data_IF_721065589649
#
_entry.id   IF_721065589649
#
_cell.length_a   1.000
_cell.length_b   1.000
_cell.length_c   1.000
_cell.angle_alpha   90.00
_cell.angle_beta   90.00
_cell.angle_gamma   90.00
#
_symmetry.space_group_name_H-M   'P 1'
#
loop_
_entity.id
_entity.type
_entity.pdbx_description
1 polymer ?
#
# COMPACT_ATOMS: atom_id res chain seq x y z
N UNK A 1 24.22 11.67 -11.07
CA UNK A 1 22.89 11.06 -11.50
C UNK A 1 23.00 11.21 -13.80
N UNK A 2 22.43 9.85 -14.28
CA UNK A 2 22.50 9.34 -15.28
C UNK A 2 21.34 10.84 -16.49
N UNK A 3 21.68 11.85 -16.99
CA UNK A 3 21.13 13.05 -17.36
C UNK A 3 21.26 12.21 -18.84
N UNK A 4 19.88 12.37 -19.12
CA UNK A 4 19.23 11.54 -20.68
C UNK A 4 18.24 12.91 -21.35
N UNK A 5 18.50 13.02 -22.67
CA UNK A 5 17.34 13.92 -23.50
C UNK A 5 16.21 13.21 -23.24
N UNK A 6 15.01 13.39 -23.32
CA UNK A 6 13.71 13.09 -23.20
C UNK A 6 13.39 12.49 -24.36
N UNK A 7 13.07 11.23 -25.04
CA UNK A 7 12.77 10.58 -26.23
C UNK A 7 11.47 9.69 -25.75
N UNK A 8 11.17 9.35 -26.76
CA UNK A 8 10.29 7.86 -26.86
C UNK A 8 11.14 6.73 -26.18
N UNK A 9 12.11 6.62 -27.13
CA UNK A 9 13.46 5.86 -27.17
C UNK A 9 14.00 5.36 -25.66
N UNK A 10 14.17 6.67 -25.20
CA UNK A 10 14.74 6.45 -23.94
C UNK A 10 13.98 6.67 -22.50
N UNK A 11 12.71 7.00 -23.23
CA UNK A 11 11.42 6.49 -21.97
C UNK A 11 11.15 5.02 -21.53
N UNK A 12 11.67 4.36 -23.11
CA UNK A 12 11.22 3.04 -23.01
C UNK A 12 12.59 2.07 -22.21
N UNK A 13 13.47 2.70 -22.72
CA UNK A 13 15.18 2.29 -21.92
C UNK A 13 14.73 2.51 -20.41
N UNK A 14 14.05 3.34 -19.96
CA UNK A 14 14.00 3.94 -18.45
C UNK A 14 13.53 2.77 -17.74
N UNK A 15 12.08 2.15 -18.82
CA UNK A 15 10.73 2.02 -18.10
C UNK A 15 11.83 0.48 -18.22
N UNK A 16 12.38 -0.15 -18.88
CA UNK A 16 12.89 -1.53 -18.87
C UNK A 16 13.90 -1.62 -17.84
N UNK A 17 14.24 -0.23 -17.63
CA UNK A 17 15.38 -0.86 -16.18
C UNK A 17 14.52 -0.56 -15.35
N UNK A 18 13.28 0.25 -14.84
CA UNK A 18 12.65 0.01 -13.70
C UNK A 18 12.27 -0.98 -13.15
N UNK A 19 11.52 -1.58 -14.24
CA UNK A 19 10.99 -2.85 -14.13
C UNK A 19 11.70 -3.91 -14.09
N UNK A 20 12.99 -4.23 -14.19
CA UNK A 20 13.96 -4.90 -13.45
C UNK A 20 13.70 -5.09 -12.03
N UNK A 21 13.64 -3.89 -10.69
CA UNK A 21 13.31 -3.74 -9.97
C UNK A 21 12.05 -4.74 -8.77
N UNK A 22 11.08 -5.23 -10.34
CA UNK A 22 9.88 -5.45 -10.02
C UNK A 22 10.03 -7.14 -9.21
N UNK A 23 9.50 -6.82 -8.15
CA UNK A 23 8.92 -8.35 -7.82
C UNK A 23 8.83 -9.30 -8.41
N UNK A 24 8.74 -9.37 -9.14
CA UNK A 24 8.20 -10.24 -10.41
C UNK A 24 9.11 -10.88 -11.28
N UNK A 25 10.20 -9.87 -10.90
CA UNK A 25 11.92 -10.80 -11.63
C UNK A 25 12.48 -11.38 -10.50
N UNK A 26 12.01 -11.63 -9.00
CA UNK A 26 12.75 -12.49 -8.25
C UNK A 26 12.66 -13.65 -8.58
N UNK A 27 12.42 -14.71 -9.22
CA UNK A 27 11.83 -16.16 -9.07
C UNK A 27 12.41 -17.06 -8.45
N UNK A 28 13.95 -16.62 -8.43
CA UNK A 28 14.72 -17.24 -7.56
C UNK A 28 14.40 -17.59 -5.85
N UNK A 29 13.61 -16.77 -5.33
CA UNK A 29 13.42 -16.60 -4.20
C UNK A 29 11.76 -17.08 -3.91
N UNK A 30 11.29 -16.99 -4.75
CA UNK A 30 9.51 -18.05 -4.72
C UNK A 30 9.26 -19.24 -4.51
N UNK A 31 10.39 -20.27 -4.47
CA UNK A 31 10.58 -21.98 -4.58
C UNK A 31 11.04 -21.45 -2.78
N UNK A 32 11.49 -20.94 -2.14
CA UNK A 32 11.85 -20.52 -0.52
C UNK A 32 10.68 -19.81 -0.04
N UNK A 33 10.08 -18.93 -0.90
CA UNK A 33 8.71 -18.50 -0.15
C UNK A 33 7.75 -19.42 -0.41
N UNK A 34 7.16 -20.41 -1.41
CA UNK A 34 6.52 -21.35 -1.15
C UNK A 34 6.56 -22.36 -0.29
N UNK A 35 8.26 -22.76 -0.03
CA UNK A 35 8.21 -23.90 0.96
C UNK A 35 7.94 -23.24 2.68
N UNK A 36 7.73 -22.43 3.24
CA UNK A 36 7.96 -21.43 4.16
C UNK A 36 6.60 -21.31 4.04
N UNK A 37 5.93 -20.63 3.22
CA UNK A 37 4.37 -21.03 3.66
C UNK A 37 3.71 -22.68 3.41
N UNK A 38 3.58 -23.18 2.73
CA UNK A 38 3.58 -24.66 2.62
C UNK A 38 3.88 -25.59 4.16
N UNK A 39 4.72 -24.77 4.66
CA UNK A 39 5.08 -25.80 6.07
C UNK A 39 4.38 -25.09 6.97
N UNK A 40 4.34 -23.65 7.11
CA UNK A 40 3.30 -23.22 8.14
C UNK A 40 2.08 -23.31 7.67
N UNK A 41 1.22 -23.90 6.82
CA UNK A 41 0.25 -24.19 6.42
C UNK A 41 0.08 -25.84 7.31
N UNK A 42 0.70 -26.39 6.73
CA UNK A 42 0.98 -27.85 7.37
C UNK A 42 0.72 -27.84 8.82
N UNK A 43 1.95 -26.98 9.40
CA UNK A 43 3.03 -27.12 11.34
C UNK A 43 1.98 -26.13 11.96
N UNK A 44 1.30 -25.19 11.32
CA UNK A 44 1.27 -24.49 12.36
C UNK A 44 2.08 -23.37 12.98
N UNK A 45 2.15 -23.23 14.42
CA UNK A 45 3.24 -22.73 15.43
C UNK A 45 4.37 -23.55 15.65
N UNK A 46 4.59 -24.49 15.12
CA UNK A 46 5.99 -25.12 15.27
C UNK A 46 6.29 -25.15 14.47
N UNK A 47 6.19 -24.46 12.82
CA UNK A 47 7.04 -23.98 11.73
C UNK A 47 7.29 -22.46 11.88
N UNK A 48 6.20 -21.76 12.38
CA UNK A 48 6.44 -20.30 13.10
C UNK A 48 7.46 -20.16 13.81
N UNK A 49 7.47 -20.77 15.22
CA UNK A 49 8.33 -20.83 15.92
C UNK A 49 9.70 -21.31 15.91
N UNK A 50 9.83 -21.95 14.64
CA UNK A 50 11.07 -22.64 14.43
C UNK A 50 11.92 -21.29 13.35
N UNK A 51 11.06 -20.89 12.31
CA UNK A 51 11.30 -19.79 11.32
C UNK A 51 11.69 -18.26 11.80
N UNK A 52 10.69 -17.97 13.59
CA UNK A 52 11.05 -17.41 13.86
C UNK A 52 12.85 -16.90 14.56
N UNK A 53 13.20 -18.41 15.30
CA UNK A 53 14.31 -18.82 15.87
C UNK A 53 15.51 -18.73 14.83
N UNK A 54 15.06 -19.18 13.48
CA UNK A 54 16.27 -19.67 12.84
C UNK A 54 16.34 -17.85 11.75
N UNK A 55 15.08 -16.72 11.56
CA UNK A 55 15.57 -15.99 11.10
C UNK A 55 15.68 -14.67 11.62
N UNK A 56 15.07 -14.60 12.72
CA UNK A 56 14.95 -13.39 13.75
C UNK A 56 16.02 -13.74 14.96
N UNK A 57 16.33 -14.89 14.93
CA UNK A 57 17.19 -15.65 15.90
C UNK A 57 16.88 -15.12 17.49
N UNK A 58 15.32 -15.23 17.51
CA UNK A 58 14.49 -14.85 18.96
C UNK A 58 13.85 -16.17 19.50
N UNK A 59 13.97 -16.62 20.39
CA UNK A 59 13.23 -18.10 21.23
C UNK A 59 11.71 -17.09 21.21
N UNK A 60 10.73 -17.31 20.33
CA UNK A 60 9.03 -17.03 20.94
C UNK A 60 9.00 -18.44 21.05
N UNK A 61 7.69 -18.62 21.82
CA UNK A 61 6.48 -19.84 22.60
C UNK A 61 5.15 -19.39 22.01
N UNK A 62 4.37 -20.52 22.20
CA UNK A 62 2.74 -19.80 22.67
C UNK A 62 2.47 -18.99 23.22
N UNK A 63 3.36 -19.02 24.49
CA UNK A 63 2.93 -17.88 25.52
C UNK A 63 3.55 -16.65 25.36
N UNK A 64 4.92 -16.59 24.71
CA UNK A 64 5.34 -15.47 24.30
C UNK A 64 5.45 -14.57 22.86
N UNK A 65 4.82 -15.74 21.61
CA UNK A 65 4.64 -15.07 20.66
C UNK A 65 3.77 -13.81 20.44
N UNK A 66 2.77 -13.36 21.44
CA UNK A 66 1.70 -12.50 21.75
C UNK A 66 2.44 -11.36 22.99
N UNK A 67 2.56 -10.05 22.37
CA UNK A 67 3.05 -9.02 22.97
C UNK A 67 1.29 -8.76 24.13
N UNK A 68 1.98 -9.20 25.32
CA UNK A 68 1.19 -8.36 26.36
C UNK A 68 1.14 -7.10 27.19
N UNK A 69 0.10 -6.99 27.50
CA UNK A 69 -0.27 -5.80 28.52
C UNK A 69 1.25 -4.61 29.26
N UNK A 70 1.87 -5.66 29.88
CA UNK A 70 2.97 -5.41 30.78
C UNK A 70 3.79 -5.31 29.68
N UNK A 71 4.25 -5.54 28.42
CA UNK A 71 5.26 -5.26 27.38
C UNK A 71 5.12 -3.65 26.56
N UNK A 72 3.72 -3.66 26.83
CA UNK A 72 2.74 -1.95 26.37
C UNK A 72 3.31 -0.95 27.45
N UNK A 73 2.75 -1.74 28.98
CA UNK A 73 3.28 -0.34 29.68
C UNK A 73 4.91 -0.19 29.43
N UNK A 74 5.82 -1.12 29.91
CA UNK A 74 7.40 -0.99 29.56
C UNK A 74 7.37 0.01 28.48
N UNK A 75 6.58 -0.39 27.30
CA UNK A 75 7.00 0.37 26.10
C UNK A 75 6.76 2.15 26.12
N UNK A 76 5.30 2.33 27.13
CA UNK A 76 5.16 3.50 26.93
C UNK A 76 6.37 4.25 28.51
N UNK A 77 6.71 3.41 28.92
CA UNK A 77 7.89 4.13 30.07
C UNK A 77 9.09 4.24 29.16
N UNK A 78 9.60 3.48 28.19
CA UNK A 78 10.24 3.80 27.47
C UNK A 78 10.84 4.85 26.35
N UNK A 79 9.64 5.07 25.73
CA UNK A 79 9.58 5.80 25.09
C UNK A 79 9.87 7.51 25.15
N UNK A 80 10.45 8.36 24.42
CA UNK A 80 10.66 9.42 24.65
C UNK A 80 9.37 10.79 24.66
N UNK A 81 9.00 11.10 25.68
CA UNK A 81 7.73 11.95 25.51
C UNK A 81 7.51 12.77 24.42
N UNK A 82 8.66 13.25 23.96
CA UNK A 82 8.76 14.30 22.33
C UNK A 82 7.90 13.66 21.59
N UNK A 83 8.62 12.16 21.19
CA UNK A 83 8.10 11.29 19.67
C UNK A 83 6.95 11.14 20.37
N UNK A 84 6.03 10.83 21.69
CA UNK A 84 4.97 10.51 21.70
C UNK A 84 4.41 11.21 21.33
N UNK A 85 4.45 12.67 21.85
CA UNK A 85 3.57 13.70 21.06
C UNK A 85 3.50 14.07 19.82
N UNK A 86 4.41 13.40 18.96
CA UNK A 86 4.91 13.71 17.65
C UNK A 86 3.71 12.92 16.77
N UNK A 87 3.88 11.12 17.35
CA UNK A 87 3.19 10.35 16.96
C UNK A 87 1.49 10.97 17.18
N UNK A 88 0.83 11.13 18.74
CA UNK A 88 -0.16 11.33 18.68
C UNK A 88 -1.00 12.36 17.48
N UNK A 89 0.12 13.63 17.23
CA UNK A 89 -0.37 14.11 16.26
C UNK A 89 -0.55 14.00 14.81
N UNK A 90 0.57 13.02 14.35
CA UNK A 90 0.43 12.16 13.18
C UNK A 90 -0.87 11.55 13.07
N UNK A 91 -0.95 10.81 14.45
CA UNK A 91 -2.36 9.99 14.07
C UNK A 91 -3.37 10.76 14.06
N UNK A 92 -3.60 11.85 14.36
CA UNK A 92 -4.93 12.83 14.35
C UNK A 92 -4.73 13.07 12.93
N UNK A 93 -3.74 13.85 12.23
CA UNK A 93 -3.97 14.22 10.85
C UNK A 93 -4.43 13.21 10.11
N UNK A 94 -3.72 11.42 10.00
CA UNK A 94 -3.79 10.99 9.29
C UNK A 94 -5.53 10.05 9.27
N UNK A 95 -5.92 10.57 10.80
CA UNK A 95 -7.34 10.10 11.05
C UNK A 95 -8.40 11.11 10.29
N UNK A 96 -8.30 12.40 10.78
CA UNK A 96 -8.84 13.43 9.64
C UNK A 96 -8.81 13.55 8.32
N UNK A 97 -7.78 13.12 7.57
CA UNK A 97 -7.70 12.51 6.04
C UNK A 97 -8.87 11.36 5.51
N UNK A 98 -8.04 9.83 6.59
CA UNK A 98 -9.12 9.17 6.22
C UNK A 98 -10.50 8.96 6.40
N UNK A 99 -11.08 10.02 7.54
CA UNK A 99 -12.37 9.84 7.75
C UNK A 99 -12.98 10.67 6.28
N UNK A 100 -12.62 11.48 5.62
CA UNK A 100 -13.36 11.93 4.01
C UNK A 100 -13.21 10.67 3.12
N UNK A 101 -13.17 9.72 2.77
CA UNK A 101 -12.95 8.76 2.65
C UNK A 101 -14.08 7.57 3.02
N UNK A 102 -15.02 7.56 4.29
CA UNK A 102 -15.96 7.05 4.24
C UNK A 102 -16.90 7.07 3.74
N UNK A 103 -17.50 5.74 2.84
CA UNK A 103 -18.60 5.33 2.39
C UNK A 103 -19.19 5.10 3.03
N UNK A 104 -20.90 5.33 2.70
CA UNK A 104 -22.13 5.26 3.10
C UNK A 104 -22.86 4.02 2.61
N UNK A 105 -23.94 3.22 2.66
CA UNK A 105 -24.85 2.58 2.26
C UNK A 105 -25.61 3.18 1.66
N UNK A 106 -26.28 2.95 0.57
CA UNK A 106 -27.57 3.43 -0.01
C UNK A 106 -28.29 2.70 -0.71
N UNK A 107 -29.45 3.22 -1.04
CA UNK A 107 -30.81 2.65 -1.61
C UNK A 107 -31.44 3.33 -2.55
N UNK A 108 -32.23 3.15 -3.58
CA UNK A 108 -32.67 3.50 -4.66
C UNK A 108 -34.19 2.79 -4.76
N UNK A 109 -35.29 3.60 -4.51
CA UNK A 109 -36.76 2.78 -4.92
C UNK A 109 -37.52 3.53 -6.03
N UNK A 110 -37.84 2.40 -6.52
CA UNK A 110 -39.14 3.19 -7.80
C UNK A 110 -40.13 2.95 -7.34
N UNK A 111 -41.90 3.38 -8.24
CA UNK A 111 -43.15 3.47 -7.68
C UNK A 111 -43.77 2.48 -7.91
N UNK A 112 -43.37 0.95 -8.69
CA UNK A 112 -43.31 -0.23 -8.92
C UNK A 112 -43.42 -0.71 -7.35
N UNK A 113 -42.46 -0.65 -6.31
CA UNK A 113 -41.79 -1.23 -5.36
C UNK A 113 -40.79 -1.86 -5.70
N UNK A 114 -40.08 -1.47 -6.85
CA UNK A 114 -38.61 -1.98 -7.03
C UNK A 114 -37.43 -1.22 -5.88
N UNK A 115 -36.31 -1.97 -5.56
CA UNK A 115 -35.65 -1.43 -4.06
C UNK A 115 -34.42 -1.80 -4.81
N UNK A 116 -33.38 -1.04 -5.55
CA UNK A 116 -31.69 -1.16 -5.53
C UNK A 116 -30.89 -0.88 -4.64
N UNK A 117 -29.84 -1.10 -4.32
CA UNK A 117 -29.13 -0.92 -3.04
C UNK A 117 -27.42 -1.28 -3.54
N UNK A 118 -26.54 -1.02 -2.08
CA UNK A 118 -25.20 -1.39 -2.31
C UNK A 118 -24.91 -1.06 -0.80
N UNK A 119 -24.91 -2.42 -0.14
CA UNK A 119 -24.74 -2.94 1.50
C UNK A 119 -23.07 -2.32 1.57
N UNK A 120 -22.52 -1.29 2.20
CA UNK A 120 -21.13 -1.43 2.42
C UNK A 120 -21.17 -1.56 4.12
N UNK A 121 -19.79 -2.79 4.05
CA UNK A 121 -19.62 -3.43 5.29
C UNK A 121 -18.13 -3.46 5.71
N UNK A 122 -17.04 -3.04 6.60
CA UNK A 122 -15.80 -3.25 6.77
C UNK A 122 -16.03 -4.90 7.01
N UNK A 123 -14.17 -5.43 6.76
CA UNK A 123 -14.47 -6.65 7.15
C UNK A 123 -13.72 -6.91 8.27
N UNK A 124 -13.77 -8.02 8.49
CA UNK A 124 -13.72 -8.88 9.59
C UNK A 124 -12.66 -8.48 10.52
N UNK A 125 -11.72 -8.68 10.41
CA UNK A 125 -10.48 -8.59 10.43
C UNK A 125 -9.03 -8.50 9.55
N UNK A 126 -8.48 -7.73 9.62
CA UNK A 126 -7.13 -7.37 9.25
C UNK A 126 -5.71 -7.64 9.87
N UNK A 127 -5.29 -8.17 9.18
CA UNK A 127 -3.43 -8.13 9.34
C UNK A 127 -2.53 -7.17 9.13
N UNK A 128 -1.68 -6.65 9.69
CA UNK A 128 -1.22 -5.87 9.40
C UNK A 128 0.43 -6.09 9.63
N UNK A 129 1.31 -6.21 8.61
CA UNK A 129 2.61 -6.49 8.51
C UNK A 129 3.30 -4.94 8.96
N UNK A 130 4.47 -5.23 10.22
CA UNK A 130 5.59 -3.96 10.11
C UNK A 130 6.41 -4.38 9.86
N UNK A 131 7.58 -4.00 9.71
CA UNK A 131 9.00 -4.52 9.15
C UNK A 131 9.46 -4.24 10.32
N UNK A 132 10.68 -5.07 10.81
CA UNK A 132 11.60 -4.36 11.45
C UNK A 132 12.89 -4.76 11.19
N UNK A 133 13.79 -4.60 11.94
CA UNK A 133 15.40 -4.95 12.03
C UNK A 133 16.12 -3.83 12.17
N UNK A 134 16.82 -3.35 10.71
CA UNK A 134 17.91 -2.28 10.96
C UNK A 134 17.35 -0.89 11.11
N UNK A 135 16.14 -0.37 10.36
CA UNK A 135 15.22 0.86 11.03
C UNK A 135 13.99 0.54 11.92
N UNK A 136 13.20 1.24 12.16
CA UNK A 136 11.86 1.11 13.13
C UNK A 136 10.58 2.28 12.60
N UNK A 137 9.72 1.75 12.09
CA UNK A 137 8.63 2.54 10.93
C UNK A 137 7.39 2.64 12.04
N UNK A 138 7.35 3.37 13.27
CA UNK A 138 5.94 3.56 13.97
C UNK A 138 4.97 4.35 13.06
N UNK A 139 5.72 5.40 12.10
CA UNK A 139 4.56 5.97 10.93
C UNK A 139 4.02 4.70 9.86
N UNK A 140 4.45 3.75 9.67
CA UNK A 140 4.27 2.70 8.99
C UNK A 140 3.07 2.15 9.63
N UNK A 141 3.01 1.43 11.15
CA UNK A 141 2.18 1.29 11.67
C UNK A 141 0.63 2.13 12.22
N UNK A 142 1.31 3.82 12.39
CA UNK A 142 -0.22 4.40 11.90
C UNK A 142 -0.86 4.17 10.39
N UNK A 143 -0.08 4.43 9.59
CA UNK A 143 -0.75 4.33 8.10
C UNK A 143 -1.52 3.09 7.24
N UNK A 144 -1.09 1.95 8.31
CA UNK A 144 -1.84 0.83 7.98
C UNK A 144 -3.19 0.31 8.81
N UNK A 145 -2.75 1.20 10.28
CA UNK A 145 -3.80 0.43 11.16
C UNK A 145 -5.38 1.74 10.97
N UNK A 146 -4.64 2.84 11.00
CA UNK A 146 -5.56 4.03 10.86
C UNK A 146 -6.96 3.95 9.95
N UNK A 147 -6.71 4.04 8.94
CA UNK A 147 -7.66 3.53 8.17
C UNK A 147 -8.53 2.07 8.07
N UNK A 148 -7.47 1.52 8.38
CA UNK A 148 -8.84 0.23 9.10
C UNK A 148 -9.58 0.30 9.99
N UNK A 149 -9.53 1.52 11.20
CA UNK A 149 -9.99 1.54 12.03
C UNK A 149 -11.38 2.75 11.74
N UNK A 150 -10.62 3.52 10.73
CA UNK A 150 -11.90 4.40 10.44
C UNK A 150 -12.54 3.56 9.58
N UNK A 151 -12.62 2.39 8.67
CA UNK A 151 -13.62 1.55 8.14
C UNK A 151 -14.26 0.97 9.13
N UNK A 152 -13.89 0.89 10.15
CA UNK A 152 -14.73 0.18 11.55
C UNK A 152 -14.39 -1.44 11.54
N UNK A 153 -13.11 -1.55 10.94
CA UNK A 153 -13.16 -3.06 10.85
C UNK A 153 -12.43 -3.30 12.71
N UNK A 154 -13.25 -4.51 13.25
CA UNK A 154 -13.24 -4.51 14.68
C UNK A 154 -12.47 -5.63 15.13
N UNK A 155 -11.66 -6.18 14.48
CA UNK A 155 -10.57 -6.54 14.64
C UNK A 155 -9.05 -6.50 14.09
N UNK A 156 -7.65 -6.02 14.44
CA UNK A 156 -7.16 -6.02 13.80
C UNK A 156 -5.64 -6.33 14.10
N UNK A 157 -5.05 -6.83 13.63
CA UNK A 157 -3.74 -8.48 14.11
C UNK A 157 -2.64 -7.34 13.22
N UNK A 158 -1.75 -7.32 14.54
CA UNK A 158 -0.27 -6.64 13.51
C UNK A 158 0.62 -8.13 13.90
N UNK A 159 1.49 -7.94 13.13
CA UNK A 159 2.84 -8.90 13.08
C UNK A 159 4.05 -7.89 12.69
N UNK A 160 4.99 -8.11 13.77
CA UNK A 160 6.18 -7.45 13.67
C UNK A 160 7.05 -8.29 13.99
N UNK A 161 8.49 -8.45 13.28
CA UNK A 161 9.62 -9.38 13.66
C UNK A 161 10.34 -8.68 15.23
N UNK A 162 10.53 -9.73 16.19
CA UNK A 162 11.08 -9.00 17.14
C UNK A 162 12.66 -9.24 17.04
N UNK A 163 13.36 -8.33 17.92
CA UNK A 163 14.61 -8.22 18.10
C UNK A 163 15.20 -9.87 18.80
N UNK A 164 16.63 -9.62 18.93
CA UNK A 164 17.35 -10.90 19.30
C UNK A 164 16.68 -11.46 20.52
N UNK A 165 16.15 -10.52 21.75
CA UNK A 165 15.95 -10.42 22.97
C UNK A 165 14.90 -10.71 23.36
N UNK A 166 14.04 -11.27 22.09
CA UNK A 166 12.60 -11.26 21.36
C UNK A 166 11.46 -10.28 21.85
N UNK A 167 12.12 -9.02 21.96
CA UNK A 167 11.00 -7.94 22.17
C UNK A 167 11.09 -7.13 21.40
N UNK A 168 9.88 -6.66 21.06
CA UNK A 168 9.23 -5.49 19.51
C UNK A 168 10.04 -4.04 20.33
N UNK A 169 10.51 -3.24 19.49
CA UNK A 169 10.38 -1.88 19.81
C UNK A 169 9.40 -1.09 20.31
N UNK A 170 9.78 -0.32 21.50
CA UNK A 170 9.31 0.92 22.41
C UNK A 170 8.28 1.56 21.29
N UNK A 171 8.68 2.48 20.44
CA UNK A 171 7.93 3.12 19.66
C UNK A 171 6.75 2.71 18.48
N UNK A 172 7.32 1.10 17.81
CA UNK A 172 6.46 0.03 17.10
C UNK A 172 5.21 0.28 18.36
N UNK A 173 5.70 -0.31 19.24
CA UNK A 173 3.66 -0.88 20.44
C UNK A 173 3.32 0.26 20.78
N UNK A 174 4.36 1.41 21.04
CA UNK A 174 2.87 2.75 21.53
C UNK A 174 2.59 3.19 20.06
N UNK A 175 3.23 3.21 18.76
CA UNK A 175 2.39 3.44 17.98
C UNK A 175 1.20 2.73 17.38
N UNK A 176 0.99 1.40 17.90
CA UNK A 176 0.67 -0.03 17.28
C UNK A 176 -1.07 -0.06 18.65
N UNK A 177 -0.45 0.41 20.22
CA UNK A 177 -1.65 0.94 21.24
C UNK A 177 -2.55 1.94 20.45
N UNK A 178 -1.48 3.05 20.21
CA UNK A 178 -2.26 4.64 19.90
C UNK A 178 -3.21 4.72 18.82
N UNK A 179 -2.69 3.47 17.37
CA UNK A 179 -3.59 3.24 16.62
C UNK A 179 -4.63 2.41 16.76
N UNK A 180 -4.80 1.81 17.70
CA UNK A 180 -5.65 0.98 17.89
C UNK A 180 -5.80 -0.54 17.26
N UNK A 181 -4.36 -0.99 17.28
CA UNK A 181 -4.14 -2.85 17.51
C UNK A 181 -4.93 -3.46 18.43
N UNK A 182 -5.56 -4.62 18.00
CA UNK A 182 -6.56 -5.23 18.91
C UNK A 182 -5.03 -6.55 19.63
N UNK A 183 -4.24 -6.94 18.65
CA UNK A 183 -3.24 -8.36 18.82
C UNK A 183 -2.36 -7.59 18.23
N UNK A 184 -1.06 -7.87 18.86
CA UNK A 184 0.53 -7.63 18.36
C UNK A 184 0.94 -9.05 18.55
N UNK A 185 1.60 -9.39 17.35
CA UNK A 185 2.62 -10.71 17.61
C UNK A 185 4.13 -10.16 17.30
N UNK A 186 4.80 -11.17 17.78
CA UNK A 186 6.21 -11.57 17.52
C UNK A 186 6.85 -12.16 16.55
N UNK A 187 6.72 -12.01 15.16
CA UNK A 187 6.72 -12.44 14.23
C UNK A 187 6.95 -11.90 13.00
N UNK A 188 8.11 -12.16 12.03
CA UNK A 188 8.50 -11.29 10.74
C UNK A 188 8.19 -12.11 9.65
N UNK A 189 8.42 -12.10 8.49
CA UNK A 189 9.06 -12.19 7.19
C UNK A 189 7.77 -13.31 6.60
N UNK A 190 8.23 -14.31 5.70
CA UNK A 190 7.17 -14.79 4.87
C UNK A 190 6.34 -15.36 5.67
N UNK A 191 6.72 -16.36 6.85
CA UNK A 191 6.47 -17.01 7.96
C UNK A 191 5.39 -16.14 8.63
N UNK A 192 5.22 -14.90 8.48
CA UNK A 192 4.17 -14.23 9.66
C UNK A 192 2.95 -14.02 8.48
N UNK A 193 3.40 -13.84 7.42
CA UNK A 193 2.87 -13.67 6.02
C UNK A 193 1.50 -14.95 6.16
N UNK A 194 2.06 -16.19 6.21
CA UNK A 194 1.48 -17.80 5.68
C UNK A 194 0.48 -17.81 7.14
N UNK A 195 0.95 -17.28 8.77
CA UNK A 195 0.17 -17.32 9.86
C UNK A 195 -0.79 -16.36 9.69
N UNK A 196 -0.49 -15.16 9.25
CA UNK A 196 -2.28 -14.33 9.03
C UNK A 196 -3.13 -14.95 8.08
N UNK A 197 -2.26 -15.42 6.63
CA UNK A 197 -2.98 -15.94 5.69
C UNK A 197 -4.17 -17.44 6.14
N UNK A 198 -2.97 -18.51 6.46
CA UNK A 198 -4.00 -19.92 6.97
C UNK A 198 -4.42 -19.74 7.98
N UNK A 199 -4.00 -18.71 9.38
CA UNK A 199 -4.38 -19.15 10.73
C UNK A 199 -3.57 -20.05 11.38
N UNK A 200 -2.97 -20.28 12.56
CA UNK A 200 -2.00 -21.04 13.53
C UNK A 200 -2.87 -21.48 14.60
N UNK A 201 -2.55 -21.53 15.74
CA UNK A 201 -2.78 -21.91 16.69
C UNK A 201 -2.81 -20.93 17.64
N UNK A 202 -1.91 -20.04 17.48
CA UNK A 202 -1.84 -18.81 18.23
C UNK A 202 -2.46 -17.56 17.70
N UNK A 203 -2.05 -17.41 16.05
CA UNK A 203 -2.64 -16.28 15.17
C UNK A 203 -3.63 -16.41 14.47
N UNK A 204 -4.72 -16.21 14.78
CA UNK A 204 -5.52 -16.01 13.86
C UNK A 204 -5.72 -15.86 12.39
N UNK A 205 -6.41 -16.32 11.58
CA UNK A 205 -6.99 -16.08 10.40
C UNK A 205 -7.67 -14.58 10.07
N UNK A 206 -6.76 -14.25 8.90
CA UNK A 206 -7.41 -12.54 8.08
C UNK A 206 -7.90 -12.48 7.05
N UNK A 207 -8.75 -11.56 6.57
CA UNK A 207 -9.46 -11.40 5.56
C UNK A 207 -8.57 -10.67 4.77
N UNK A 208 -7.66 -9.83 4.87
CA UNK A 208 -6.65 -8.69 4.58
C UNK A 208 -5.58 -8.83 5.22
N UNK A 209 -4.04 -8.73 4.00
CA UNK A 209 -2.75 -8.55 4.52
C UNK A 209 -2.62 -7.24 4.05
N UNK A 210 -2.20 -6.55 4.68
CA UNK A 210 -1.61 -4.84 4.61
C UNK A 210 -0.39 -4.55 5.18
N UNK A 211 0.86 -3.87 4.64
CA UNK A 211 1.62 -3.48 4.96
C UNK A 211 2.99 -3.63 4.22
N UNK A 212 4.14 -2.94 4.20
CA UNK A 212 5.19 -2.95 3.77
C UNK A 212 6.02 -4.27 4.03
N UNK A 213 6.98 -4.84 3.20
CA UNK A 213 8.17 -5.34 3.66
C UNK A 213 9.05 -6.19 3.25
N UNK A 214 9.95 -6.74 2.81
CA UNK A 214 10.87 -7.17 2.17
C UNK A 214 10.84 -7.95 0.91
N UNK A 215 11.19 -8.32 -0.48
CA UNK A 215 11.15 -8.92 -0.95
C UNK A 215 10.65 -10.22 -0.65
N UNK A 216 10.73 -10.70 0.38
CA UNK A 216 9.98 -11.93 0.87
C UNK A 216 8.77 -12.37 1.13
N UNK A 217 8.98 -11.48 2.01
CA UNK A 217 7.11 -10.52 2.62
C UNK A 217 6.57 -10.14 1.10
N UNK A 218 7.08 -9.55 0.39
CA UNK A 218 5.80 -9.32 -1.03
C UNK A 218 5.58 -10.41 -2.00
N UNK A 219 6.64 -11.37 -1.87
CA UNK A 219 6.24 -12.73 -2.57
C UNK A 219 5.59 -13.32 -1.93
N UNK A 220 5.63 -13.80 -0.26
CA UNK A 220 4.24 -14.12 0.06
C UNK A 220 3.07 -13.69 0.26
N UNK A 221 2.76 -12.39 0.24
CA UNK A 221 1.86 -11.51 -0.26
C UNK A 221 1.23 -12.11 -1.15
N UNK A 222 2.03 -11.76 -2.23
CA UNK A 222 1.69 -12.47 -3.94
C UNK A 222 1.15 -14.02 -4.02
N UNK A 223 2.05 -14.66 -2.87
CA UNK A 223 1.68 -15.95 -2.92
C UNK A 223 0.11 -16.81 -2.63
N UNK A 224 -0.28 -15.37 -1.19
CA UNK A 224 -1.66 -16.13 -1.00
C UNK A 224 -2.48 -15.53 -0.93
N UNK A 225 -2.37 -14.51 -1.96
CA UNK A 225 -3.43 -14.19 -2.73
C UNK A 225 -4.36 -15.04 -3.16
N UNK A 226 -6.27 -14.79 -2.78
CA UNK A 226 -7.00 -15.63 -3.22
C UNK A 226 -7.25 -16.58 -1.87
N UNK A 227 -6.16 -16.67 -1.20
CA UNK A 227 -6.71 -17.37 0.45
C UNK A 227 -7.11 -16.20 1.16
N UNK A 228 -6.46 -15.03 0.99
CA UNK A 228 -6.78 -13.50 1.62
C UNK A 228 -6.78 -12.11 1.14
N UNK A 229 -7.43 -10.85 0.67
CA UNK A 229 -6.91 -10.07 0.32
C UNK A 229 -5.86 -9.73 0.52
N UNK A 230 -4.96 -8.67 -0.42
CA UNK A 230 -3.92 -7.94 0.18
C UNK A 230 -3.86 -6.32 0.03
N UNK A 231 -3.19 -6.06 -0.13
CA UNK A 231 -3.03 -4.22 -0.55
C UNK A 231 -1.85 -3.96 -1.71
N UNK A 232 -1.41 -4.25 -2.07
CA UNK A 232 -0.29 -4.34 -3.23
C UNK A 232 1.06 -5.22 -3.05
N UNK A 233 1.60 -5.45 -4.09
CA UNK A 233 3.09 -5.86 -4.43
C UNK A 233 3.99 -5.02 -4.47
N UNK A 234 4.33 -4.43 -3.37
CA UNK A 234 5.05 -3.53 -3.04
C UNK A 234 6.79 -3.76 -3.67
N UNK A 235 7.34 -2.93 -4.66
CA UNK A 235 8.69 -2.86 -4.91
C UNK A 235 9.37 -1.79 -4.55
N UNK A 236 10.87 -1.42 -4.57
CA UNK A 236 11.31 -0.49 -3.82
C UNK A 236 11.03 0.73 -4.22
N UNK A 237 11.07 2.04 -3.10
CA UNK A 237 10.33 3.21 -3.38
C UNK A 237 10.91 4.08 -4.87
N UNK A 238 10.17 4.65 -5.00
CA UNK A 238 10.08 5.59 -5.83
C UNK A 238 10.16 6.92 -6.09
N UNK A 239 10.85 8.35 -6.34
CA UNK A 239 10.46 9.61 -6.02
C UNK A 239 10.30 9.96 -7.87
N UNK A 240 9.67 10.68 -8.24
CA UNK A 240 9.54 11.71 -9.37
C UNK A 240 9.73 12.94 -9.28
N UNK A 241 10.54 13.79 -9.60
CA UNK A 241 10.01 15.38 -9.28
C UNK A 241 9.93 16.06 -10.75
N UNK A 242 9.02 16.99 -10.56
CA UNK A 242 8.53 17.68 -12.33
C UNK A 242 9.20 19.15 -11.76
N UNK A 243 9.91 19.85 -12.56
CA UNK A 243 10.47 20.82 -12.05
C UNK A 243 11.06 21.34 -13.26
N UNK A 244 10.46 23.09 -13.46
CA UNK A 244 10.79 23.22 -13.97
C UNK A 244 11.88 24.94 -13.62
N UNK A 245 12.43 25.46 -14.16
CA UNK A 245 13.93 26.80 -13.67
C UNK A 245 13.37 27.91 -12.41
N UNK A 246 12.23 27.75 -12.32
CA UNK A 246 11.45 28.14 -11.37
C UNK A 246 11.74 28.08 -10.00
N UNK A 247 11.96 26.35 -9.71
CA UNK A 247 12.31 25.68 -8.89
C UNK A 247 13.31 26.02 -8.03
N UNK A 248 13.55 25.83 -6.57
CA UNK A 248 15.00 25.49 -5.96
C UNK A 248 15.98 24.40 -6.25
N UNK A 249 16.70 24.60 -6.62
CA UNK A 249 17.35 23.26 -7.11
C UNK A 249 17.95 22.49 -5.65
N UNK A 250 18.14 23.34 -4.24
CA UNK A 250 18.81 23.20 -3.56
C UNK A 250 18.09 21.85 -2.70
N UNK A 251 16.43 22.26 -3.11
CA UNK A 251 15.59 21.63 -2.36
C UNK A 251 15.02 20.52 -3.17
N UNK A 252 14.77 20.35 -4.64
CA UNK A 252 14.69 19.66 -5.61
C UNK A 252 16.02 17.88 -5.14
N UNK A 253 17.18 18.77 -4.89
CA UNK A 253 18.07 17.62 -4.50
C UNK A 253 18.23 17.07 -3.61
N UNK A 254 17.66 17.85 -2.19
CA UNK A 254 17.42 17.34 -0.86
C UNK A 254 16.15 15.90 -1.28
N UNK A 255 14.94 16.33 -1.50
CA UNK A 255 13.65 15.46 -1.93
C UNK A 255 14.22 14.14 -3.17
N UNK A 256 15.19 14.18 -4.01
CA UNK A 256 15.76 13.07 -4.56
C UNK A 256 16.60 12.32 -3.79
N UNK A 257 17.49 12.63 -2.63
CA UNK A 257 17.92 12.12 -1.92
C UNK A 257 16.95 11.69 -0.55
N UNK A 258 16.12 12.16 -0.49
CA UNK A 258 15.20 11.47 0.82
C UNK A 258 14.47 10.09 0.62
N UNK A 259 14.78 9.76 -0.74
CA UNK A 259 14.30 8.50 -1.30
C UNK A 259 15.51 7.55 -1.62
N UNK A 260 16.38 7.93 -2.22
CA UNK A 260 17.54 7.59 -2.68
C UNK A 260 18.05 6.80 -1.33
N UNK A 261 18.21 7.66 -0.05
CA UNK A 261 18.57 7.02 1.06
C UNK A 261 17.61 5.18 1.57
N UNK A 262 16.52 5.15 1.09
CA UNK A 262 15.72 3.95 1.71
C UNK A 262 16.15 2.84 1.51
N UNK A 263 16.76 2.25 -0.31
CA UNK A 263 17.35 1.18 -0.26
C UNK A 263 18.43 1.34 -1.32
N UNK A 264 19.28 0.18 -2.14
CA UNK A 264 19.94 0.38 -2.88
C UNK A 264 19.44 0.14 -4.45
N UNK A 265 18.00 -0.31 -4.56
CA UNK A 265 17.02 -0.05 -5.15
C UNK A 265 16.23 1.10 -5.39
N UNK A 266 15.92 1.58 -4.51
CA UNK A 266 15.22 2.93 -4.79
C UNK A 266 15.48 3.65 -6.08
N UNK A 267 14.78 4.62 -6.34
CA UNK A 267 14.85 5.65 -7.53
C UNK A 267 14.23 7.13 -7.67
N UNK A 268 15.40 7.58 -8.10
CA UNK A 268 15.08 9.41 -8.06
C UNK A 268 15.08 9.57 -8.99
N UNK A 269 13.91 10.14 -9.73
CA UNK A 269 14.27 10.91 -11.32
C UNK A 269 14.07 12.23 -11.29
N UNK A 270 14.52 13.02 -11.55
CA UNK A 270 14.33 14.65 -12.24
C UNK A 270 13.76 14.61 -13.50
N UNK A 271 13.00 15.10 -13.90
CA UNK A 271 12.19 15.48 -15.34
C UNK A 271 12.49 17.09 -15.13
N UNK A 272 12.71 17.64 -16.42
CA UNK A 272 12.82 19.24 -16.62
C UNK A 272 13.27 19.57 -17.71
N UNK A 273 12.55 20.97 -18.32
CA UNK A 273 12.61 21.61 -19.43
C UNK A 273 13.98 22.06 -19.43
N UNK A 274 14.82 22.46 -18.96
CA UNK A 274 16.06 23.67 -18.26
C UNK A 274 17.11 22.66 -18.05
N UNK A 275 18.17 22.45 -19.26
CA UNK A 275 19.81 21.41 -18.64
C UNK A 275 20.31 22.80 -17.64
N UNK A 276 20.15 23.97 -17.70
CA UNK A 276 20.94 24.83 -16.89
C UNK A 276 20.50 24.28 -15.38
N UNK A 277 18.70 24.16 -15.38
CA UNK A 277 18.48 23.60 -13.81
C UNK A 277 18.85 22.11 -13.41
N UNK A 278 18.68 21.52 -14.56
CA UNK A 278 19.49 19.87 -14.23
C UNK A 278 21.04 19.98 -13.45
N UNK A 279 21.53 20.26 -14.08
CA UNK A 279 23.10 21.23 -13.86
C UNK A 279 23.18 21.51 -12.32
N UNK A 280 22.69 22.26 -12.21
CA UNK A 280 22.05 23.14 -10.81
C UNK A 280 22.25 21.79 -9.73
N UNK A 281 20.75 21.11 -10.01
CA UNK A 281 20.54 20.24 -9.47
C UNK A 281 21.81 18.80 -9.56
N UNK A 282 21.75 18.18 -10.21
CA UNK A 282 23.22 17.57 -9.69
C UNK A 282 24.43 17.60 -9.38
N UNK A 283 24.77 19.17 -9.22
CA UNK A 283 25.96 19.96 -8.25
C UNK A 283 25.39 19.65 -7.02
N UNK A 284 24.26 20.14 -6.56
CA UNK A 284 23.68 19.73 -5.11
C UNK A 284 23.62 18.59 -4.79
N UNK A 285 23.03 17.86 -5.81
CA UNK A 285 23.07 16.33 -5.37
C UNK A 285 24.60 15.57 -4.83
N UNK A 286 25.64 16.29 -5.82
CA UNK A 286 26.64 15.71 -5.44
C UNK A 286 26.91 15.75 -4.09
N UNK A 287 26.90 17.44 -3.61
CA UNK A 287 27.08 18.12 -2.16
C UNK A 287 26.43 17.39 -1.63
N UNK A 288 25.44 16.86 -1.23
CA UNK A 288 24.72 16.11 -0.14
C UNK A 288 24.76 14.69 0.03
N UNK A 289 25.44 14.07 -1.47
CA UNK A 289 26.05 12.74 -1.23
C UNK A 289 27.36 12.74 0.03
N UNK A 290 28.70 13.65 -0.20
CA UNK A 290 29.43 13.73 0.48
C UNK A 290 29.01 14.03 2.43
N UNK A 291 28.13 14.52 3.04
CA UNK A 291 27.55 14.83 4.14
C UNK A 291 26.53 13.73 4.54
N UNK A 292 25.61 13.17 3.89
CA UNK A 292 24.21 12.29 3.93
C UNK A 292 25.16 10.91 4.66
N UNK A 293 24.57 10.55 5.95
CA UNK A 293 25.08 9.47 6.82
C UNK A 293 25.07 8.40 6.17
N UNK A 294 23.99 7.80 4.97
CA UNK A 294 23.65 6.50 4.43
C UNK A 294 24.20 6.46 2.58
N UNK A 295 25.97 7.79 2.67
CA UNK A 295 26.03 8.10 1.46
C UNK A 295 26.59 6.63 0.85
N UNK A 296 26.65 5.43 1.32
CA UNK A 296 26.81 4.40 0.46
C UNK A 296 25.22 3.73 -0.34
N UNK A 297 24.59 3.46 0.13
CA UNK A 297 23.10 3.18 -0.22
C UNK A 297 22.59 4.35 -1.31
N UNK A 298 22.73 5.85 -1.09
CA UNK A 298 22.39 6.75 -1.58
C UNK A 298 23.34 6.28 -3.39
N UNK A 299 24.55 6.59 -3.00
CA UNK A 299 25.30 6.50 -4.28
C UNK A 299 25.02 5.12 -5.48
N UNK A 300 24.86 3.83 -4.88
CA UNK A 300 24.53 2.57 -5.42
C UNK A 300 22.75 2.91 -6.00
N UNK A 301 21.71 3.67 -5.34
CA UNK A 301 20.93 3.88 -5.75
C UNK A 301 20.76 4.98 -6.39
N UNK A 302 21.29 6.06 -6.76
CA UNK A 302 21.94 6.87 -7.53
C UNK A 302 22.07 6.43 -9.29
N UNK A 303 23.27 5.61 -9.16
CA UNK A 303 24.04 4.97 -10.50
C UNK A 303 23.35 3.94 -11.01
N UNK A 304 22.34 3.18 -10.42
CA UNK A 304 21.55 2.40 -10.92
C UNK A 304 20.10 3.10 -11.32
N UNK A 305 19.68 3.52 -10.53
CA UNK A 305 18.22 4.11 -10.80
C UNK A 305 18.08 5.63 -10.60
N UNK A 306 19.16 6.61 -10.39
CA UNK A 306 18.98 8.04 -10.30
C UNK A 306 18.98 8.60 -11.99
N UNK A 307 18.07 9.46 -12.41
CA UNK A 307 17.92 9.72 -13.65
C UNK A 307 17.45 11.41 -13.73
N UNK A 308 17.85 11.86 -14.44
CA UNK A 308 17.40 13.40 -14.66
C UNK A 308 17.49 13.30 -16.40
N UNK A 309 16.23 13.68 -16.47
CA UNK A 309 15.42 13.78 -17.98
C UNK A 309 15.18 15.27 -18.32
N UNK A 310 15.44 15.42 -19.15
CA UNK A 310 15.96 16.83 -20.18
C UNK A 310 14.60 16.83 -21.37
N UNK A 311 13.18 17.24 -20.99
CA UNK A 311 12.42 17.23 -21.68
C UNK A 311 12.17 18.21 -22.90
N UNK A 312 11.67 18.04 -24.02
CA UNK A 312 11.91 19.69 -25.23
C UNK A 312 10.53 20.60 -24.41
N UNK A 313 9.40 20.15 -23.80
CA UNK A 313 8.66 21.34 -23.10
C UNK A 313 7.74 20.21 -21.70
N UNK A 314 7.03 21.12 -21.16
CA UNK A 314 5.89 20.71 -19.80
C UNK A 314 5.04 19.26 -20.32
N UNK A 315 4.69 19.50 -21.50
CA UNK A 315 3.76 18.22 -22.10
C UNK A 315 4.32 17.01 -21.98
N UNK A 316 5.45 17.02 -22.75
CA UNK A 316 6.61 15.62 -22.77
C UNK A 316 6.76 15.42 -21.23
N UNK A 317 6.89 16.47 -20.45
CA UNK A 317 7.56 16.17 -19.39
C UNK A 317 6.26 15.01 -18.31
N UNK A 318 5.08 15.84 -18.40
CA UNK A 318 3.88 15.34 -17.49
C UNK A 318 4.07 13.91 -18.97
N UNK A 319 3.77 13.54 -20.10
CA UNK A 319 3.32 12.61 -20.54
C UNK A 319 4.56 11.36 -19.83
N UNK A 320 5.62 11.88 -19.97
CA UNK A 320 7.02 10.93 -19.51
C UNK A 320 6.60 10.32 -18.25
N UNK A 321 6.12 11.33 -17.53
CA UNK A 321 5.90 10.94 -15.72
C UNK A 321 4.52 10.08 -15.94
N UNK A 322 3.31 10.31 -16.49
CA UNK A 322 2.43 9.77 -16.67
C UNK A 322 2.50 8.32 -17.23
N UNK A 323 3.90 7.68 -17.41
CA UNK A 323 4.49 6.47 -18.79
C UNK A 323 4.57 6.06 -17.40
N UNK A 324 6.01 6.89 -16.44
CA UNK A 324 6.81 6.11 -15.37
C UNK A 324 5.47 5.53 -13.86
N UNK A 325 4.83 6.57 -14.12
CA UNK A 325 3.81 5.95 -13.04
C UNK A 325 4.90 6.22 -11.73
N UNK A 326 4.81 7.28 -11.09
CA UNK A 326 5.65 6.91 -9.91
C UNK A 326 4.59 6.36 -8.87
N UNK A 327 5.80 6.17 -7.91
CA UNK A 327 4.97 6.24 -6.48
C UNK A 327 4.77 7.83 -5.77
N UNK A 328 6.04 8.34 -5.73
CA UNK A 328 5.88 9.81 -4.98
C UNK A 328 5.76 10.68 -6.42
N UNK A 329 5.11 11.59 -6.59
CA UNK A 329 5.52 12.68 -7.69
C UNK A 329 5.35 14.15 -7.54
N UNK A 330 6.12 14.44 -7.21
CA UNK A 330 6.55 16.28 -6.67
C UNK A 330 6.35 17.35 -7.86
N UNK A 331 5.47 17.99 -7.85
CA UNK A 331 5.65 19.22 -9.31
C UNK A 331 5.88 20.51 -8.40
N UNK A 332 6.96 20.80 -8.97
CA UNK A 332 7.39 22.39 -8.19
C UNK A 332 7.92 23.32 -9.86
N UNK A 333 7.08 23.80 -10.29
CA UNK A 333 6.83 24.50 -11.81
C UNK A 333 6.13 25.97 -11.30
N UNK A 334 5.87 26.28 -12.28
CA UNK A 334 5.53 27.24 -11.94
C UNK A 334 4.11 28.16 -12.20
N UNK A 335 3.38 26.74 -12.38
CA UNK A 335 2.11 26.73 -12.85
C UNK A 335 1.73 24.88 -11.77
N UNK A 336 2.05 24.94 -10.65
CA UNK A 336 1.96 23.41 -10.09
C UNK A 336 0.50 22.86 -10.26
N UNK A 337 -0.49 23.68 -10.08
CA UNK A 337 -2.03 23.15 -9.90
C UNK A 337 -2.78 23.17 -11.32
N UNK A 338 -1.83 23.92 -12.42
CA UNK A 338 -2.32 23.76 -14.46
C UNK A 338 -1.94 22.20 -14.01
N UNK A 339 -0.64 21.91 -14.29
CA UNK A 339 0.36 21.00 -14.33
C UNK A 339 -0.61 19.52 -13.78
N UNK A 340 -0.60 19.61 -12.80
CA UNK A 340 -1.36 18.42 -11.53
C UNK A 340 -2.55 17.93 -12.23
N UNK A 341 -2.96 18.87 -12.96
CA UNK A 341 -4.63 18.89 -13.58
C UNK A 341 -4.19 17.61 -14.90
N UNK A 342 -2.95 17.48 -15.58
CA UNK A 342 -2.61 16.75 -16.57
C UNK A 342 -2.11 15.45 -16.03
N UNK A 343 -1.72 15.31 -15.01
CA UNK A 343 -1.28 14.07 -13.91
C UNK A 343 -2.63 12.82 -13.81
N UNK A 344 -2.25 11.62 -14.55
CA UNK A 344 -3.17 10.82 -14.35
C UNK A 344 -2.28 9.61 -13.60
N UNK A 345 -0.79 9.14 -13.49
CA UNK A 345 -1.13 8.18 -13.20
C UNK A 345 0.56 8.61 -11.76
N UNK A 346 -0.01 8.71 -10.98
CA UNK A 346 1.24 8.99 -9.40
C UNK A 346 0.25 8.07 -8.58
N UNK A 347 1.00 7.50 -7.30
CA UNK A 347 1.20 6.91 -5.97
C UNK A 347 -0.05 8.45 -4.91
N UNK A 348 1.07 9.15 -5.11
CA UNK A 348 0.76 10.70 -4.36
C UNK A 348 1.32 11.98 -5.18
N UNK A 349 0.68 12.91 -4.46
CA UNK A 349 1.18 14.13 -5.80
C UNK A 349 1.32 15.42 -4.69
N UNK A 350 2.90 15.71 -4.56
CA UNK A 350 3.11 16.94 -4.02
C UNK A 350 3.24 17.80 -4.39
N UNK A 351 2.43 19.68 -4.02
CA UNK A 351 2.54 19.95 -5.04
C UNK A 351 3.02 21.40 -4.37
N UNK A 352 4.39 21.87 -5.14
CA UNK A 352 5.26 23.11 -4.96
C UNK A 352 5.81 23.11 -4.11
N UNK A 353 6.84 23.95 -3.42
CA UNK A 353 8.34 23.11 -3.01
C UNK A 353 8.03 23.60 -1.43
N UNK A 354 6.87 23.26 -1.27
CA UNK A 354 7.05 23.66 0.90
C UNK A 354 6.52 21.77 0.74
N UNK A 355 6.16 20.78 -0.22
CA UNK A 355 5.24 19.81 -0.29
C UNK A 355 6.36 18.60 -0.47
N UNK A 356 7.23 18.28 0.40
CA UNK A 356 8.38 17.53 -0.03
C UNK A 356 7.75 15.70 0.44
N UNK A 357 8.18 14.91 0.30
CA UNK A 357 7.55 13.93 0.17
C UNK A 357 7.65 13.30 1.63
N UNK A 358 9.04 13.33 2.53
CA UNK A 358 8.83 13.74 3.85
C UNK A 358 7.67 13.96 4.43
N UNK A 359 6.87 14.66 4.06
CA UNK A 359 5.99 15.46 4.89
C UNK A 359 4.63 14.62 4.45
N UNK A 360 4.77 14.40 3.53
CA UNK A 360 3.43 13.03 3.43
C UNK A 360 3.69 11.92 4.37
N UNK A 361 4.96 11.14 4.26
CA UNK A 361 5.49 10.17 4.43
C UNK A 361 5.25 10.17 6.06
N UNK A 362 4.95 10.97 6.99
CA UNK A 362 5.21 11.48 8.51
C UNK A 362 4.08 12.00 8.81
N UNK A 363 3.63 12.91 8.21
CA UNK A 363 3.09 13.91 8.86
C UNK A 363 1.38 14.88 8.64
N UNK A 364 1.05 14.67 7.17
CA UNK A 364 0.52 15.08 6.12
C UNK A 364 -0.82 14.58 6.25
N UNK A 365 -0.76 13.14 6.79
CA UNK A 365 -2.27 12.82 6.92
C UNK A 365 -2.18 11.70 5.41
N UNK A 366 -2.20 11.80 4.81
CA UNK A 366 -2.61 10.87 3.39
C UNK A 366 -1.48 9.88 3.47
N UNK A 367 -2.24 8.13 3.07
CA UNK A 367 -1.31 7.43 2.96
C UNK A 367 0.10 7.35 2.21
N UNK A 368 1.16 6.95 3.00
CA UNK A 368 2.55 6.50 2.56
C UNK A 368 2.48 4.81 2.08
N UNK A 369 1.51 4.10 2.16
CA UNK A 369 1.69 2.70 1.71
C UNK A 369 0.47 2.84 0.10
N UNK A 370 1.71 3.34 -0.79
CA UNK A 370 1.38 3.77 -2.22
C UNK A 370 1.91 2.68 -3.28
N UNK A 371 1.25 2.69 -4.31
CA UNK A 371 1.73 1.63 -5.55
C UNK A 371 3.01 2.42 -6.22
N UNK A 372 3.67 1.05 -6.46
CA UNK A 372 4.96 1.64 -6.96
C UNK A 372 5.96 0.35 -8.77
N UNK A 373 6.57 0.72 -9.18
CA UNK A 373 6.98 -0.34 -10.02
C UNK A 373 6.07 0.35 -11.50
N UNK A 374 5.17 1.10 -11.36
CA UNK A 374 4.46 1.92 -12.65
C UNK A 374 2.95 0.95 -11.99
N UNK A 375 2.55 0.92 -10.97
CA UNK A 375 1.38 -0.11 -10.67
C UNK A 375 0.59 1.36 -10.50
N UNK A 376 0.19 2.07 -10.44
CA UNK A 376 0.07 3.62 -10.35
C UNK A 376 -1.25 3.86 -11.56
N UNK A 377 -0.69 3.11 -12.19
CA UNK A 377 -1.60 3.00 -13.45
C UNK A 377 -3.15 2.47 -13.27
N UNK A 378 -3.38 1.67 -12.08
CA UNK A 378 -4.37 0.78 -12.19
C UNK A 378 -4.66 0.29 -10.15
N UNK A 379 -3.37 0.37 -9.16
CA UNK A 379 -3.74 0.87 -8.31
C UNK A 379 -3.69 2.23 -7.69
N UNK A 380 -4.00 2.92 -5.92
CA UNK A 380 -4.24 3.56 -5.54
C UNK A 380 -3.33 3.25 -4.53
N UNK A 381 -3.15 4.59 -3.21
CA UNK A 381 -2.35 4.67 -2.26
C UNK A 381 -3.77 3.54 -1.11
N UNK A 382 -3.00 3.09 -0.11
CA UNK A 382 -4.09 2.42 0.73
C UNK A 382 -4.87 3.56 1.20
N UNK A 383 -6.64 3.41 1.53
CA UNK A 383 -7.25 4.04 1.95
C UNK A 383 -8.47 3.17 2.61
N UNK A 384 -9.70 4.06 3.12
CA UNK A 384 -10.79 3.37 3.73
C UNK A 384 -11.28 2.07 2.80
N UNK A 385 -11.13 2.06 1.60
CA UNK A 385 -11.83 1.19 0.54
C UNK A 385 -11.30 -0.22 0.42
N UNK A 386 -9.94 0.23 0.96
CA UNK A 386 -8.82 -1.52 1.03
C UNK A 386 -9.54 -2.22 2.27
N UNK A 387 -10.33 -1.87 3.27
CA UNK A 387 -10.95 -2.26 4.48
C UNK A 387 -12.41 -2.51 4.23
N UNK A 388 -13.15 -2.00 3.33
CA UNK A 388 -14.62 -2.52 3.49
C UNK A 388 -14.46 -3.23 2.19
N UNK A 389 -15.74 -3.94 1.88
CA UNK A 389 -16.53 -4.57 1.31
C UNK A 389 -17.72 -4.21 0.92
N UNK A 390 -18.71 -4.28 -0.91
CA UNK A 390 -19.78 -3.63 -1.04
C UNK A 390 -20.42 -5.46 -1.52
N UNK A 391 -22.13 -5.00 -1.07
CA UNK A 391 -23.14 -5.81 -1.32
C UNK A 391 -23.87 -5.33 -2.44
N UNK A 392 -24.18 -6.02 -3.65
CA UNK A 392 -25.73 -5.38 -3.59
C UNK A 392 -27.03 -6.07 -3.20
N UNK A 393 -27.61 -5.03 -3.02
CA UNK A 393 -29.29 -5.07 -2.71
C UNK A 393 -29.89 -5.20 -4.11
N UNK A 394 -30.83 -6.26 -3.91
CA UNK A 394 -31.72 -6.51 -4.98
C UNK A 394 -33.17 -6.79 -4.54
N UNK A 395 -34.28 -6.11 -4.41
CA UNK A 395 -35.63 -6.47 -4.02
C UNK A 395 -36.30 -5.84 -5.18
N UNK A 396 -37.65 -6.66 -5.63
CA UNK A 396 -37.98 -6.33 -5.88
C UNK A 396 -39.99 -7.03 -5.69
N UNK A 397 -40.63 -6.32 -5.87
CA UNK A 397 -41.96 -6.38 -5.67
C UNK A 397 -42.76 -7.76 -6.26
N UNK A 398 -43.64 -8.47 -6.33
CA UNK A 398 -44.13 -9.33 -7.09
C UNK A 398 -44.91 -8.73 -8.26
N UNK A 399 -45.35 -7.54 -8.43
CA UNK A 399 -46.11 -6.55 -9.23
C UNK A 399 -44.31 -6.35 -10.47
N UNK A 400 -43.94 -5.87 -9.58
CA UNK A 400 -42.15 -5.28 -10.44
C UNK A 400 -41.79 -6.41 -11.34
N UNK A 401 -41.92 -7.71 -10.40
CA UNK A 401 -41.42 -8.49 -11.07
C UNK A 401 -42.14 -9.29 -12.62
N UNK A 402 -43.55 -9.17 -11.69
CA UNK A 402 -44.37 -9.51 -13.13
C UNK A 402 -44.41 -8.88 -14.75
N UNK A 403 -43.64 -7.71 -14.34
CA UNK A 403 -43.59 -6.65 -15.65
C UNK A 403 -42.73 -7.33 -16.33
N UNK A 404 -41.45 -8.01 -16.26
CA UNK A 404 -39.96 -8.28 -16.83
C UNK A 404 -39.82 -9.50 -16.51
N UNK A 405 -40.85 -10.37 -16.33
CA UNK A 405 -40.14 -11.85 -15.63
C UNK A 405 -40.86 -12.60 -17.19
N UNK A 406 -41.30 -12.69 -18.32
CA UNK A 406 -40.85 -13.37 -19.74
C UNK A 406 -39.65 -12.78 -20.38
N UNK A 407 -38.95 -11.64 -19.80
CA UNK A 407 -37.45 -11.01 -20.13
C UNK A 407 -36.80 -11.72 -19.87
N UNK A 408 -36.77 -12.12 -18.61
CA UNK A 408 -35.41 -12.67 -17.79
C UNK A 408 -35.74 -14.46 -18.16
N UNK A 409 -36.73 -14.42 -17.93
CA UNK A 409 -36.99 -16.48 -19.11
C UNK A 409 -36.48 -16.14 -20.41
N UNK A 410 -36.85 -15.68 -21.18
CA UNK A 410 -36.51 -15.54 -22.72
C UNK A 410 -34.85 -15.17 -22.85
N UNK A 411 -34.49 -14.44 -21.68
CA UNK A 411 -32.64 -14.30 -21.82
C UNK A 411 -32.26 -15.40 -21.52
N UNK A 412 -32.34 -16.30 -20.28
CA UNK A 412 -31.90 -16.81 -19.81
C UNK A 412 -32.14 -18.29 -20.16
N UNK A 413 -33.39 -18.52 -21.55
CA UNK A 413 -33.58 -19.79 -22.18
C UNK A 413 -32.45 -19.17 -23.56
N UNK A 414 -32.01 -18.20 -23.43
CA UNK A 414 -30.98 -17.48 -25.06
C UNK A 414 -29.81 -18.11 -24.70
N UNK A 415 -29.80 -18.14 -23.54
CA UNK A 415 -28.25 -18.70 -22.63
C UNK A 415 -28.05 -20.44 -22.73
N UNK A 416 -29.37 -20.85 -22.89
CA UNK A 416 -29.31 -22.25 -22.30
C UNK A 416 -29.64 -22.37 -20.95
N UNK A 417 -30.27 -21.82 -20.21
CA UNK A 417 -29.85 -21.96 -18.72
C UNK A 417 -31.25 -22.07 -18.09
N UNK A 418 -32.09 -23.09 -18.60
CA UNK A 418 -33.31 -23.66 -18.47
C UNK A 418 -33.35 -23.81 -16.58
N UNK A 419 -33.01 -23.79 -15.70
CA UNK A 419 -32.93 -23.44 -14.31
C UNK A 419 -33.15 -22.13 -13.94
N UNK A 420 -32.11 -21.31 -14.43
CA UNK A 420 -32.95 -19.89 -14.30
C UNK A 420 -33.29 -19.20 -14.75
N UNK A 421 -34.52 -19.70 -16.02
CA UNK A 421 -35.50 -19.67 -16.47
C UNK A 421 -36.93 -20.17 -15.76
N UNK A 422 -36.79 -21.62 -15.29
CA UNK A 422 -37.87 -22.15 -14.17
C UNK A 422 -37.59 -21.29 -13.24
N UNK A 423 -36.55 -20.53 -12.31
CA UNK A 423 -36.65 -19.96 -11.51
C UNK A 423 -37.48 -19.04 -11.14
N UNK A 424 -37.39 -18.07 -12.35
CA UNK A 424 -38.44 -16.85 -12.61
C UNK A 424 -39.90 -17.23 -13.03
N UNK A 425 -40.17 -18.50 -13.92
CA UNK A 425 -41.84 -18.99 -14.17
C UNK A 425 -42.41 -19.47 -13.08
N UNK A 426 -41.82 -20.36 -12.49
CA UNK A 426 -42.72 -21.01 -11.17
C UNK A 426 -43.05 -19.84 -9.99
N UNK A 427 -42.86 -18.71 -10.29
CA UNK A 427 -43.47 -17.68 -9.16
C UNK A 427 -44.79 -17.10 -9.73
N UNK A 428 -44.57 -17.36 -11.09
CA UNK A 428 -46.16 -16.84 -11.58
C UNK A 428 -46.86 -18.08 -12.88
N UNK A 429 -46.46 -19.50 -12.52
CA UNK A 429 -47.02 -20.70 -13.37
C UNK A 429 -48.56 -20.74 -12.96
N UNK A 430 -48.87 -20.33 -11.48
CA UNK A 430 -50.45 -20.56 -11.48
C UNK A 430 -51.55 -19.30 -11.73
N UNK A 431 -51.16 -18.59 -12.43
CA UNK A 431 -51.87 -16.79 -12.90
C UNK A 431 -51.47 -16.86 -14.42
N UNK A 432 -50.18 -17.66 -15.54
CA UNK A 432 -50.39 -17.89 -16.13
C UNK A 432 -51.18 -18.87 -16.82
N UNK A 433 -51.59 -20.06 -15.62
CA UNK A 433 -53.30 -21.11 -16.19
C UNK A 433 -54.24 -20.19 -16.35
N UNK A 434 -54.69 -19.54 -16.00
CA UNK A 434 -56.16 -18.67 -16.35
C UNK A 434 -55.81 -17.57 -17.49
#
# INVERSE_FOLDING_TARGET
MRTVKLTKESTKDILENLLKRSPNNYGKFESTVAQILDKVKNEGDAALFAYTKEFDKADVTKETIRVTDAEIEEAYAQIDHALLGVISKALVNIRQYHEKQIQNSWFTSTTDGTMLGQKVTPLNRVGVYVPGGKAVYPSSVLMNIVPAKVAGVPHIVMTTPPGKDGKVCASTLVAAKEAGADEIYKVGGAQAIGALAFGTESIPKVDKIVGPGNIFVALAKKAVYGYVSIDSIAGPSEILVLADETANPHFVAADLLSQAEHDELACAILITTSEEFAKKVDEEVKGFVEVLSRKEIIQKSLDNFGYILIAEDMDEAIEAANEIAPEHMEIVTANPFEDMMKVKNAGAIFIGEYSSEPLGDYFAGPNHVLPTNGTAKFFSALSVDDFIKKSSIVYYSKSALRNIHKDIIQFATSEQLTAHANSIAVRFEDEDKE
#
